data_IF_089412463620
#
_entry.id   IF_089412463620
#
_cell.length_a   1.000
_cell.length_b   1.000
_cell.length_c   1.000
_cell.angle_alpha   90.00
_cell.angle_beta   90.00
_cell.angle_gamma   90.00
#
_symmetry.space_group_name_H-M   'P 1'
#
loop_
_entity.id
_entity.type
_entity.pdbx_description
1 polymer ?
#
# COMPACT_ATOMS: atom_id res chain seq x y z
N UNK A 1 -4.24 -13.74 -26.42
CA UNK A 1 -4.68 -11.96 -25.33
C UNK A 1 -4.68 -13.00 -23.95
N UNK A 2 -3.62 -11.77 -23.23
CA UNK A 2 -3.61 -12.48 -22.19
C UNK A 2 -3.83 -11.22 -21.04
N UNK A 3 -5.40 -11.51 -20.73
CA UNK A 3 -5.99 -10.43 -20.20
C UNK A 3 -6.77 -10.49 -19.28
N UNK A 4 -6.21 -11.46 -18.59
CA UNK A 4 -7.61 -11.86 -17.59
C UNK A 4 -6.70 -12.65 -16.43
N UNK A 5 -5.70 -12.70 -15.90
CA UNK A 5 -5.12 -12.47 -14.31
C UNK A 5 -5.61 -10.91 -13.39
N UNK A 6 -6.84 -11.32 -13.52
CA UNK A 6 -7.60 -9.71 -13.41
C UNK A 6 -7.06 -9.77 -11.49
N UNK A 7 -5.74 -7.99 -11.96
CA UNK A 7 -5.21 -8.56 -10.68
C UNK A 7 -5.68 -8.04 -9.11
N UNK A 8 -5.60 -8.93 -8.74
CA UNK A 8 -6.91 -8.99 -7.40
C UNK A 8 -6.39 -7.55 -6.41
N UNK A 9 -5.62 -6.58 -6.43
CA UNK A 9 -5.13 -5.61 -5.98
C UNK A 9 -5.94 -4.72 -6.55
N UNK A 10 -6.08 -4.55 -7.80
CA UNK A 10 -7.14 -3.38 -8.31
C UNK A 10 -8.01 -3.19 -8.56
N UNK A 11 -8.78 -3.97 -7.94
CA UNK A 11 -10.46 -4.73 -7.82
C UNK A 11 -10.38 -4.10 -5.83
N UNK A 12 -9.75 -3.88 -5.69
CA UNK A 12 -9.30 -3.78 -3.82
C UNK A 12 -10.02 -2.49 -3.25
N UNK A 13 -10.83 -2.61 -2.33
CA UNK A 13 -11.22 -0.97 -1.75
C UNK A 13 -9.80 -0.38 -0.99
N UNK A 14 -10.14 0.73 -0.70
CA UNK A 14 -9.07 1.37 0.59
C UNK A 14 -9.08 0.75 1.65
N UNK A 15 -10.15 0.45 2.06
CA UNK A 15 -10.37 -0.64 3.26
C UNK A 15 -10.00 -1.76 3.29
N UNK A 16 -9.64 -2.41 2.17
CA UNK A 16 -8.99 -3.33 1.75
C UNK A 16 -7.26 -3.77 2.20
N UNK A 17 -6.99 -2.31 2.00
CA UNK A 17 -5.29 -2.07 2.34
C UNK A 17 -5.67 -1.58 3.74
N UNK A 18 -6.14 -0.86 4.20
CA UNK A 18 -6.41 -0.69 5.71
C UNK A 18 -6.38 -2.07 6.63
N UNK A 19 -7.20 -2.68 6.40
CA UNK A 19 -7.46 -4.63 6.48
C UNK A 19 -5.83 -5.26 6.72
N UNK A 20 -5.71 -5.45 5.29
CA UNK A 20 -4.16 -6.05 5.02
C UNK A 20 -2.73 -4.78 5.65
N UNK A 21 -3.22 -3.41 6.30
CA UNK A 21 -1.88 -3.40 6.90
C UNK A 21 -1.31 -3.74 7.82
N UNK A 22 -2.56 -4.07 9.31
CA UNK A 22 -2.54 -5.00 9.87
C UNK A 22 -1.17 -6.51 9.81
N UNK A 23 -2.21 -7.07 8.59
CA UNK A 23 -1.29 -8.20 8.60
C UNK A 23 0.16 -8.04 7.91
N UNK A 24 0.16 -6.96 7.61
CA UNK A 24 2.02 -6.64 6.34
C UNK A 24 2.64 -6.36 7.63
N UNK A 25 1.84 -5.76 8.79
CA UNK A 25 2.97 -5.00 10.10
C UNK A 25 3.35 -6.09 10.67
N UNK A 26 1.92 -7.11 10.90
CA UNK A 26 2.67 -8.27 11.78
C UNK A 26 3.69 -9.77 10.75
N UNK A 27 3.26 -9.37 9.57
CA UNK A 27 4.32 -10.04 8.46
C UNK A 27 5.91 -9.48 8.73
N UNK A 28 5.94 -8.44 8.81
CA UNK A 28 7.34 -7.31 9.06
C UNK A 28 7.52 -7.91 10.35
N UNK A 29 6.88 -7.64 11.58
CA UNK A 29 7.20 -8.16 12.93
C UNK A 29 7.85 -9.80 12.97
N UNK A 30 7.62 -10.43 12.00
CA UNK A 30 7.97 -11.57 11.84
C UNK A 30 9.39 -11.71 11.33
N UNK A 31 9.75 -11.02 10.20
CA UNK A 31 10.47 -11.13 8.76
C UNK A 31 11.99 -9.58 9.51
N UNK A 32 11.44 -8.87 9.86
CA UNK A 32 12.44 -7.53 10.04
C UNK A 32 11.53 -6.45 11.82
N UNK A 33 11.81 -7.43 12.41
CA UNK A 33 11.41 -7.11 13.95
C UNK A 33 11.39 -5.96 14.52
N UNK A 34 12.94 -5.68 14.36
CA UNK A 34 13.37 -3.73 14.05
C UNK A 34 12.76 -2.91 13.40
N UNK A 35 12.51 -3.13 11.92
CA UNK A 35 11.67 -2.59 10.99
C UNK A 35 10.07 -2.20 12.00
N UNK A 36 9.52 -3.26 11.93
CA UNK A 36 7.93 -3.33 13.01
C UNK A 36 8.20 -2.48 14.12
N UNK A 37 9.18 -2.46 14.74
CA UNK A 37 9.14 -1.84 15.94
C UNK A 37 9.26 -0.31 15.49
N UNK A 38 10.23 0.39 14.85
CA UNK A 38 10.47 1.51 14.47
C UNK A 38 9.28 2.04 14.16
N UNK A 39 7.94 1.47 13.14
CA UNK A 39 7.11 1.79 12.68
C UNK A 39 5.98 1.86 13.84
N UNK A 40 6.11 1.18 14.88
CA UNK A 40 4.75 1.13 15.62
C UNK A 40 5.05 2.30 16.27
N UNK A 41 6.93 2.18 16.99
CA UNK A 41 7.15 2.91 18.16
C UNK A 41 7.34 5.05 17.66
N UNK A 42 7.48 4.99 16.71
CA UNK A 42 7.13 6.24 15.88
C UNK A 42 6.05 6.88 15.75
N UNK A 43 5.95 8.44 16.35
CA UNK A 43 4.89 9.20 16.33
C UNK A 43 4.38 9.30 14.73
N UNK A 44 3.30 8.45 14.30
CA UNK A 44 2.85 8.83 13.13
C UNK A 44 3.45 7.40 11.92
N UNK A 45 3.92 6.76 12.37
CA UNK A 45 4.84 5.84 12.10
C UNK A 45 3.69 4.67 11.14
N UNK A 46 2.39 3.95 11.58
CA UNK A 46 1.65 3.50 11.26
C UNK A 46 1.04 4.09 10.51
N UNK A 47 0.60 5.75 10.41
CA UNK A 47 0.02 6.08 9.14
C UNK A 47 0.70 6.59 7.97
N UNK A 48 2.25 6.63 8.48
CA UNK A 48 2.81 6.86 7.10
C UNK A 48 2.94 5.23 6.82
N UNK A 49 2.97 4.18 6.89
CA UNK A 49 3.21 2.95 6.54
C UNK A 49 2.11 2.45 6.03
N UNK A 50 0.69 3.48 6.64
CA UNK A 50 -0.61 2.80 5.47
C UNK A 50 -0.59 3.66 4.25
N UNK A 51 -0.03 4.98 4.74
CA UNK A 51 0.07 6.25 3.32
C UNK A 51 0.89 5.64 2.08
N UNK A 52 2.11 4.83 2.67
CA UNK A 52 3.23 4.29 1.62
C UNK A 52 2.75 3.27 0.64
N UNK A 53 1.74 2.23 1.49
CA UNK A 53 1.14 1.17 0.71
C UNK A 53 0.12 1.65 -0.07
N UNK A 54 -0.87 2.89 0.41
CA UNK A 54 -1.77 3.35 -0.58
C UNK A 54 -1.36 4.29 -2.07
N UNK A 55 -0.20 4.70 -1.60
CA UNK A 55 1.04 5.19 -2.84
C UNK A 55 1.49 4.40 -3.81
N UNK A 56 1.76 3.00 -3.33
CA UNK A 56 2.67 1.65 -4.08
C UNK A 56 1.34 1.16 -4.74
N UNK A 57 0.29 1.37 -4.19
CA UNK A 57 -1.39 0.88 -5.25
C UNK A 57 -1.32 1.66 -5.83
N UNK A 58 -1.38 2.87 -5.90
CA UNK A 58 -1.55 3.81 -6.74
C UNK A 58 -0.35 3.80 -7.69
N UNK A 59 0.92 3.70 -7.76
CA UNK A 59 1.86 3.78 -8.44
C UNK A 59 1.55 2.29 -9.37
N UNK A 60 1.26 1.10 -8.71
CA UNK A 60 1.10 -0.20 -9.67
C UNK A 60 0.05 -0.20 -10.22
N UNK A 61 -1.19 0.13 -9.99
CA UNK A 61 -2.12 0.00 -10.28
C UNK A 61 -3.67 1.11 -10.47
N UNK A 62 -2.85 2.28 -10.48
CA UNK A 62 -3.36 3.40 -10.42
C UNK A 62 -3.22 3.61 -12.15
N UNK A 63 -4.02 4.65 -12.18
CA UNK A 63 -4.48 5.14 -14.02
C UNK A 63 -2.92 6.26 -13.63
N UNK A 64 -2.68 6.16 -14.86
CA UNK A 64 -1.77 7.91 -15.13
C UNK A 64 -2.49 8.84 -15.28
N UNK A 65 -2.20 9.55 -14.22
CA UNK A 65 -2.72 10.87 -13.98
C UNK A 65 -1.79 11.39 -15.11
N UNK A 66 -1.60 11.49 -16.66
CA UNK A 66 -1.31 12.41 -17.00
C UNK A 66 -1.89 13.44 -16.68
N UNK A 67 -0.87 14.32 -15.95
CA UNK A 67 -1.13 16.35 -15.73
C UNK A 67 -1.19 16.75 -17.32
N UNK A 68 -2.18 16.71 -17.83
CA UNK A 68 -2.55 16.86 -19.02
C UNK A 68 -2.47 19.02 -18.10
N UNK A 69 -1.48 19.50 -18.05
CA UNK A 69 -1.47 20.80 -18.19
C UNK A 69 -2.09 21.60 -19.50
N UNK A 70 -3.70 22.14 -19.20
CA UNK A 70 -4.53 22.68 -20.11
C UNK A 70 -3.79 24.00 -20.66
N UNK A 71 -3.35 24.18 -21.88
CA UNK A 71 -2.10 25.21 -22.27
C UNK A 71 -3.31 26.32 -22.22
#
# INVERSE_FOLDING_TARGET
>A
MIVAVVNPLESMSDEWIEQKMTVLLDVIGKIRPELANVIITTPGGQKWFADSLTDLKHILFGRPQINIEKP
#
